data_IF_459957623800
#
_entry.id   IF_459957623800
#
_cell.length_a   1.000
_cell.length_b   1.000
_cell.length_c   1.000
_cell.angle_alpha   90.00
_cell.angle_beta   90.00
_cell.angle_gamma   90.00
#
_symmetry.space_group_name_H-M   'P 1'
#
loop_
_entity.id
_entity.type
_entity.pdbx_description
1 polymer ?
#
# COMPACT_ATOMS: atom_id res chain seq x y z
N UNK A 1 2.26 16.39 44.74
CA UNK A 1 1.55 15.70 44.04
C UNK A 1 1.44 16.65 43.09
N UNK A 2 2.46 17.57 42.68
CA UNK A 2 2.33 18.73 41.32
C UNK A 2 3.28 17.97 39.90
N UNK A 3 4.08 17.00 40.28
CA UNK A 3 5.31 16.12 39.34
C UNK A 3 4.31 15.30 38.47
N UNK A 4 3.42 14.54 39.33
CA UNK A 4 2.51 13.53 38.38
C UNK A 4 1.47 14.45 37.65
N UNK A 5 1.39 15.68 37.34
CA UNK A 5 0.18 16.24 36.87
C UNK A 5 1.04 16.56 35.53
N UNK A 6 2.45 17.04 35.68
CA UNK A 6 3.06 17.90 34.59
C UNK A 6 3.51 16.43 34.07
N UNK A 7 3.83 15.47 34.37
CA UNK A 7 4.18 14.39 33.01
C UNK A 7 3.04 13.81 32.56
N UNK A 8 1.75 13.90 33.71
CA UNK A 8 0.41 13.68 32.39
C UNK A 8 0.34 14.33 31.69
N UNK A 9 0.23 15.57 31.55
CA UNK A 9 0.16 16.78 30.20
C UNK A 9 1.13 17.06 29.45
N UNK A 10 2.57 16.30 29.98
CA UNK A 10 3.29 15.89 29.02
C UNK A 10 3.27 14.69 27.93
N UNK A 11 2.93 13.88 28.47
CA UNK A 11 2.15 12.71 27.64
C UNK A 11 1.21 12.95 26.82
N UNK A 12 0.27 13.66 27.34
CA UNK A 12 -0.41 13.91 26.29
C UNK A 12 -0.35 14.94 25.16
N UNK A 13 0.11 15.71 25.74
CA UNK A 13 0.38 16.75 24.54
C UNK A 13 1.41 16.03 23.42
N UNK A 14 2.54 15.48 24.17
CA UNK A 14 3.10 14.50 22.95
C UNK A 14 2.46 13.39 22.02
N UNK A 15 1.21 12.79 22.47
CA UNK A 15 0.29 11.77 22.27
C UNK A 15 -0.18 12.33 20.94
N UNK A 16 -1.13 14.18 21.42
CA UNK A 16 -1.33 14.67 20.52
C UNK A 16 -0.80 15.28 19.53
N UNK A 17 0.88 16.10 19.66
CA UNK A 17 1.55 16.26 18.30
C UNK A 17 1.92 15.09 17.59
N UNK A 18 2.53 14.06 17.67
CA UNK A 18 2.34 12.57 17.04
C UNK A 18 0.78 11.96 16.77
N UNK A 19 -0.29 12.42 16.94
CA UNK A 19 -1.02 12.40 15.76
C UNK A 19 -1.77 13.39 14.95
N UNK A 20 -1.03 15.09 15.74
CA UNK A 20 -1.34 15.58 14.19
C UNK A 20 -0.07 15.83 13.53
N UNK A 21 1.32 15.41 13.59
CA UNK A 21 1.76 14.72 12.48
C UNK A 21 1.46 14.04 11.68
N UNK A 22 1.22 12.55 12.24
CA UNK A 22 0.56 11.37 11.15
C UNK A 22 -0.95 11.85 10.68
N UNK A 23 -1.22 12.47 10.87
CA UNK A 23 -2.59 13.13 10.07
C UNK A 23 -2.31 14.28 9.05
N UNK A 24 -1.44 15.11 9.14
CA UNK A 24 -0.72 16.10 8.14
C UNK A 24 -0.27 15.25 7.06
N UNK A 25 0.92 13.81 7.36
CA UNK A 25 1.46 13.24 6.38
C UNK A 25 0.31 11.98 5.78
N UNK A 26 -0.94 11.82 6.21
CA UNK A 26 -1.81 11.24 5.64
C UNK A 26 -2.70 12.23 4.51
N UNK A 27 -2.69 13.34 4.88
CA UNK A 27 -3.42 14.53 3.90
C UNK A 27 -2.74 14.68 3.05
N UNK A 28 -1.25 14.83 3.15
CA UNK A 28 -0.15 14.77 1.69
C UNK A 28 -0.18 13.93 0.92
N UNK A 29 -0.30 13.06 1.88
CA UNK A 29 0.13 11.38 0.70
C UNK A 29 -1.20 11.29 -0.12
N UNK A 30 -2.50 11.64 0.58
CA UNK A 30 -3.76 11.28 -0.26
C UNK A 30 -3.74 12.83 -1.13
N UNK A 31 -3.59 13.80 -0.84
CA UNK A 31 -3.69 14.80 -1.78
C UNK A 31 -2.37 14.42 -3.18
N UNK A 32 -1.29 13.75 -3.15
CA UNK A 32 -0.69 13.26 -4.01
C UNK A 32 -0.97 12.01 -4.80
N UNK A 33 -1.60 11.07 -4.10
CA UNK A 33 -2.40 10.11 -4.83
C UNK A 33 -3.45 10.63 -5.46
N UNK A 34 -4.55 11.85 -5.45
CA UNK A 34 -6.16 12.16 -5.44
C UNK A 34 -5.73 12.58 -7.36
N UNK A 35 -4.62 12.66 -7.90
CA UNK A 35 -4.40 12.97 -9.35
C UNK A 35 -4.37 11.80 -9.97
N UNK A 36 -4.31 10.50 -9.22
CA UNK A 36 -3.88 9.16 -10.46
C UNK A 36 -4.85 8.25 -9.88
N UNK A 37 -4.95 8.25 -8.53
CA UNK A 37 -5.75 6.84 -7.75
C UNK A 37 -7.13 6.63 -8.36
N UNK A 38 -7.72 5.74 -8.57
CA UNK A 38 -8.99 5.52 -8.69
C UNK A 38 -9.98 5.86 -7.59
N UNK A 39 -10.75 6.68 -7.68
CA UNK A 39 -11.41 7.92 -6.35
C UNK A 39 -13.59 6.76 -6.75
N UNK A 40 -13.94 7.25 -5.29
CA UNK A 40 -15.13 6.43 -5.24
C UNK A 40 -16.08 7.73 -4.65
N UNK A 41 -16.94 7.82 -5.11
CA UNK A 41 -17.85 8.78 -4.61
C UNK A 41 -19.33 8.78 -4.00
N UNK A 42 -19.07 7.27 -3.88
CA UNK A 42 -20.86 7.22 -3.17
C UNK A 42 -20.53 7.54 -1.98
N UNK A 43 -22.03 8.58 -1.61
CA UNK A 43 -22.34 9.29 -0.44
C UNK A 43 -23.34 8.42 0.61
N UNK A 44 -23.68 7.13 0.01
CA UNK A 44 -23.99 6.27 0.52
C UNK A 44 -23.52 5.38 1.14
N UNK A 45 -22.35 4.67 0.58
CA UNK A 45 -21.44 3.72 1.10
C UNK A 45 -21.61 3.64 2.12
N UNK A 46 -22.00 2.48 3.40
CA UNK A 46 -21.48 2.69 4.54
C UNK A 46 -19.81 2.09 4.83
N UNK A 47 -18.88 2.19 3.94
CA UNK A 47 -17.74 1.62 4.63
C UNK A 47 -16.94 3.05 4.02
N UNK A 48 -17.79 4.16 3.50
CA UNK A 48 -16.88 5.18 2.98
C UNK A 48 -15.95 5.89 3.82
N UNK A 49 -16.00 6.35 5.29
CA UNK A 49 -15.40 6.71 6.35
C UNK A 49 -14.03 5.42 6.30
N UNK A 50 -14.04 4.70 5.81
CA UNK A 50 -12.82 3.62 6.38
C UNK A 50 -12.05 3.11 4.78
N UNK A 51 -12.46 3.51 3.87
CA UNK A 51 -11.98 2.99 2.24
C UNK A 51 -11.57 4.11 1.76
N UNK A 52 -10.12 3.96 1.58
CA UNK A 52 -9.37 4.75 0.47
C UNK A 52 -9.50 5.17 -0.31
N UNK A 53 -10.27 4.42 -1.47
CA UNK A 53 -10.76 5.77 -2.31
C UNK A 53 -12.18 6.35 -2.43
N UNK A 54 -12.96 6.56 -1.39
CA UNK A 54 -13.09 7.84 -1.01
C UNK A 54 -12.52 8.70 -0.37
N UNK A 55 -11.52 8.33 0.56
CA UNK A 55 -10.82 9.70 1.24
C UNK A 55 -10.11 10.23 0.58
N UNK A 56 -8.97 9.47 -0.67
CA UNK A 56 -8.59 9.94 -1.78
C UNK A 56 -9.57 10.73 -2.36
N UNK A 57 -10.53 10.69 -2.49
CA UNK A 57 -11.38 11.32 -3.55
C UNK A 57 -11.76 12.78 -2.54
N UNK A 58 -11.79 12.68 -1.58
CA UNK A 58 -11.91 14.13 -0.79
C UNK A 58 -10.88 15.03 -1.02
N UNK A 59 -10.04 14.53 -1.73
CA UNK A 59 -8.47 15.59 -1.73
C UNK A 59 -8.95 15.84 -3.67
N UNK A 60 -9.47 15.21 -4.15
CA UNK A 60 -9.57 15.78 -6.00
C UNK A 60 -9.52 16.55 -5.82
N UNK A 61 -8.99 17.19 -7.19
CA UNK A 61 -9.33 18.67 -7.85
C UNK A 61 -10.92 19.15 -8.11
N UNK A 62 -11.42 20.00 -7.68
CA UNK A 62 -12.47 20.20 -8.37
C UNK A 62 -12.89 21.05 -9.82
N UNK A 63 -11.34 21.37 -9.99
CA UNK A 63 -11.55 21.91 -11.62
C UNK A 63 -11.73 21.42 -12.69
N UNK A 64 -11.13 19.98 -12.90
CA UNK A 64 -11.32 19.41 -14.07
C UNK A 64 -12.91 18.67 -14.06
N UNK A 65 -13.33 19.29 -15.57
CA UNK A 65 -14.45 18.53 -15.70
C UNK A 65 -14.82 16.88 -16.44
N UNK A 66 -13.60 16.28 -16.13
CA UNK A 66 -14.13 15.10 -16.32
C UNK A 66 -12.74 14.34 -15.27
N UNK A 67 -13.30 13.72 -14.78
CA UNK A 67 -12.52 12.50 -13.56
C UNK A 67 -12.51 10.99 -13.99
N UNK A 68 -11.89 10.46 -13.56
CA UNK A 68 -11.84 9.47 -13.74
C UNK A 68 -11.79 8.50 -12.10
N UNK A 69 -13.49 7.70 -12.03
CA UNK A 69 -14.31 7.16 -10.88
C UNK A 69 -14.42 5.96 -10.74
N UNK A 70 -14.99 5.29 -9.88
CA UNK A 70 -15.71 4.36 -9.92
C UNK A 70 -17.17 4.41 -10.53
N UNK A 71 -17.54 3.46 -10.93
CA UNK A 71 -19.24 3.57 -11.65
C UNK A 71 -20.36 3.36 -10.28
N UNK A 72 -21.14 4.13 -10.04
CA UNK A 72 -21.92 4.21 -8.85
C UNK A 72 -23.38 3.69 -9.15
N UNK A 73 -23.02 2.99 -10.38
CA UNK A 73 -24.36 1.76 -11.12
C UNK A 73 -24.23 0.41 -11.14
N UNK A 74 -22.76 0.52 -10.90
CA UNK A 74 -22.36 -0.82 -10.62
C UNK A 74 -22.80 -1.88 -9.62
N UNK A 75 -23.57 -2.97 -9.67
CA UNK A 75 -23.94 -3.04 -7.98
C UNK A 75 -22.96 -4.16 -7.18
N UNK A 76 -22.00 -4.48 -7.69
CA UNK A 76 -20.94 -4.86 -7.01
C UNK A 76 -20.11 -3.36 -6.04
N UNK A 77 -20.41 -1.92 -6.48
CA UNK A 77 -19.20 -1.50 -5.88
C UNK A 77 -20.57 -0.11 -4.99
N UNK A 78 -20.13 0.27 -3.52
CA UNK A 78 -20.60 1.04 -2.78
C UNK A 78 -21.76 0.32 -1.72
N UNK A 79 -21.62 -0.82 -1.52
CA UNK A 79 -22.05 -1.53 -0.64
C UNK A 79 -21.55 -2.01 0.33
N UNK A 80 -21.89 -2.58 1.28
CA UNK A 80 -21.10 -3.56 2.39
C UNK A 80 -20.38 -4.82 1.95
N UNK A 81 -20.82 -5.31 0.79
CA UNK A 81 -19.91 -6.10 0.21
C UNK A 81 -18.91 -5.24 -0.83
N UNK A 82 -18.57 -4.41 -0.88
CA UNK A 82 -17.78 -3.79 -2.09
C UNK A 82 -16.48 -4.41 -2.89
N UNK A 83 -16.54 -4.87 -3.77
CA UNK A 83 -15.63 -5.56 -4.25
C UNK A 83 -14.29 -4.82 -4.64
N UNK A 84 -14.61 -3.65 -4.54
CA UNK A 84 -13.03 -2.56 -4.51
C UNK A 84 -13.03 -1.60 -3.04
N UNK A 85 -13.74 -2.14 -2.54
CA UNK A 85 -13.38 -1.66 -1.04
C UNK A 85 -11.44 -1.72 -0.91
N UNK A 86 -11.14 -0.92 -0.18
CA UNK A 86 -9.85 -0.80 0.46
C UNK A 86 -9.79 -0.14 1.38
N UNK A 87 -9.18 -0.87 2.42
CA UNK A 87 -9.06 -0.07 4.09
C UNK A 87 -8.00 0.69 3.97
N UNK A 88 -8.42 1.98 4.74
CA UNK A 88 -7.43 2.93 5.15
C UNK A 88 -7.09 2.22 6.40
N UNK A 89 -5.44 1.47 6.25
CA UNK A 89 -4.88 0.85 6.93
C UNK A 89 -3.27 1.00 6.33
N UNK A 90 -2.68 1.38 7.27
CA UNK A 90 -0.57 1.13 6.87
C UNK A 90 -0.56 -0.50 7.16
N UNK A 91 -0.06 -0.75 5.92
CA UNK A 91 0.50 -2.42 5.93
C UNK A 91 2.29 -1.92 5.72
N UNK A 92 3.02 -2.71 6.49
CA UNK A 92 4.37 -2.79 6.55
C UNK A 92 4.55 -3.83 5.22
N UNK A 93 5.63 -3.40 4.12
CA UNK A 93 5.83 -3.91 2.75
C UNK A 93 7.04 -4.45 2.66
N UNK A 94 7.59 -5.10 2.18
CA UNK A 94 8.87 -5.00 1.15
C UNK A 94 9.30 -4.42 0.66
N UNK A 95 10.47 -3.76 0.35
CA UNK A 95 10.97 -2.81 -0.52
C UNK A 95 12.45 -3.30 -1.33
N UNK A 96 12.47 -3.63 -2.48
CA UNK A 96 13.45 -3.34 -3.09
C UNK A 96 13.88 -5.28 -3.02
N UNK A 97 14.11 -5.60 -4.39
CA UNK A 97 15.38 -7.41 -4.22
C UNK A 97 16.73 -7.01 -4.70
N UNK A 98 17.56 -6.57 -4.71
CA UNK A 98 18.70 -6.53 -4.85
C UNK A 98 19.66 -7.37 -4.75
N UNK A 99 19.11 -7.89 -3.22
CA UNK A 99 20.20 -8.84 -2.75
C UNK A 99 19.40 -10.33 -2.97
N UNK A 100 18.06 -10.38 -3.21
CA UNK A 100 17.29 -11.57 -3.50
C UNK A 100 17.67 -12.44 -3.92
N UNK A 101 18.81 -12.26 -4.78
CA UNK A 101 19.07 -13.70 -5.56
C UNK A 101 20.37 -13.98 -5.31
N UNK A 102 21.70 -13.70 -4.66
CA UNK A 102 22.57 -13.63 -4.25
C UNK A 102 22.97 -15.61 -3.80
N UNK A 103 22.32 -15.83 -2.64
CA UNK A 103 23.00 -17.07 -2.53
C UNK A 103 21.80 -18.34 -3.13
N UNK A 104 21.36 -18.02 -4.65
CA UNK A 104 20.81 -19.10 -5.58
C UNK A 104 21.34 -19.59 -6.77
N UNK A 105 21.64 -20.90 -6.73
CA UNK A 105 21.96 -21.25 -8.36
C UNK A 105 21.29 -20.56 -9.39
N UNK A 106 22.55 -19.92 -10.38
CA UNK A 106 22.28 -19.43 -11.58
C UNK A 106 21.21 -19.73 -11.92
N UNK A 107 21.21 -21.39 -12.18
CA UNK A 107 19.80 -21.84 -12.92
C UNK A 107 18.21 -21.41 -12.07
N UNK A 108 18.55 -21.39 -11.34
CA UNK A 108 17.22 -21.44 -10.10
C UNK A 108 16.91 -20.02 -10.25
N UNK A 109 18.10 -19.23 -10.42
CA UNK A 109 17.35 -17.39 -10.10
C UNK A 109 17.26 -16.97 -11.49
N UNK A 110 17.52 -17.89 -12.49
CA UNK A 110 17.07 -17.60 -13.89
C UNK A 110 15.54 -17.91 -13.93
N UNK A 111 15.38 -19.16 -13.48
CA UNK A 111 13.87 -19.99 -14.11
C UNK A 111 12.78 -18.76 -12.82
N UNK A 112 13.10 -18.27 -12.21
CA UNK A 112 12.65 -17.87 -10.65
C UNK A 112 12.01 -16.06 -11.35
N UNK A 113 13.09 -15.70 -11.73
CA UNK A 113 12.98 -14.08 -12.39
C UNK A 113 12.61 -14.48 -13.74
N UNK A 114 12.08 -15.31 -14.99
CA UNK A 114 11.40 -15.19 -15.74
C UNK A 114 10.16 -15.58 -15.28
N UNK A 115 9.37 -16.38 -14.13
CA UNK A 115 8.69 -16.46 -14.00
C UNK A 115 7.50 -15.19 -13.15
N UNK A 116 8.45 -14.75 -12.03
CA UNK A 116 7.99 -13.44 -11.53
C UNK A 116 7.71 -12.52 -12.75
N UNK A 117 8.79 -12.13 -13.64
CA UNK A 117 8.37 -11.36 -14.64
C UNK A 117 7.30 -11.52 -15.51
N UNK A 118 6.49 -12.76 -16.15
CA UNK A 118 5.27 -13.44 -16.40
C UNK A 118 4.09 -13.19 -15.11
N UNK A 119 4.19 -13.04 -14.42
CA UNK A 119 3.05 -12.99 -13.08
C UNK A 119 2.99 -11.43 -13.04
N UNK A 120 4.09 -10.70 -12.98
CA UNK A 120 4.08 -9.15 -12.19
C UNK A 120 3.87 -8.45 -13.89
N UNK A 121 4.71 -8.44 -14.84
CA UNK A 121 4.94 -8.04 -16.00
C UNK A 121 6.19 -7.04 -15.85
N UNK A 122 7.08 -7.10 -17.06
CA UNK A 122 8.35 -6.20 -16.83
C UNK A 122 8.59 -5.11 -15.96
N UNK A 123 7.52 -4.39 -16.50
CA UNK A 123 7.77 -2.87 -15.63
C UNK A 123 7.56 -3.33 -14.24
N UNK A 124 6.53 -3.98 -13.84
CA UNK A 124 6.21 -3.34 -12.29
C UNK A 124 7.33 -4.80 -11.56
N UNK A 125 7.85 -5.70 -12.40
CA UNK A 125 8.97 -6.72 -11.58
C UNK A 125 10.37 -5.26 -11.70
N UNK A 126 10.49 -4.81 -12.52
CA UNK A 126 12.11 -4.04 -11.99
C UNK A 126 11.53 -2.85 -11.18
N UNK A 127 10.07 -2.04 -11.15
CA UNK A 127 10.28 -1.03 -10.05
C UNK A 127 10.21 -1.78 -8.68
N UNK A 128 9.95 -3.20 -8.34
CA UNK A 128 9.70 -3.89 -6.97
C UNK A 128 11.68 -4.23 -6.85
N UNK A 129 12.23 -4.59 -7.99
CA UNK A 129 13.72 -5.21 -7.93
C UNK A 129 14.08 -3.48 -7.45
N UNK A 130 13.94 -2.60 -7.94
CA UNK A 130 14.32 -1.18 -7.72
C UNK A 130 14.14 -1.06 -6.72
N UNK A 131 13.09 -1.05 -5.59
CA UNK A 131 12.84 -0.83 -4.59
C UNK A 131 11.61 0.97 -4.90
N UNK A 132 11.36 0.91 -6.54
CA UNK A 132 10.68 1.78 -6.84
C UNK A 132 9.05 1.86 -6.76
N UNK A 133 8.67 0.27 -6.46
CA UNK A 133 7.61 -0.04 -5.99
C UNK A 133 7.66 -0.85 -4.72
N UNK A 134 7.10 -0.86 -3.43
CA UNK A 134 6.81 -1.42 -2.40
C UNK A 134 5.77 -3.15 -2.77
N UNK A 135 6.46 -4.15 -2.29
CA UNK A 135 6.35 -5.73 -2.31
C UNK A 135 5.31 -5.92 -1.48
N UNK A 136 3.73 -5.75 -1.64
CA UNK A 136 2.96 -5.77 -0.83
C UNK A 136 3.14 -7.13 -0.39
N UNK A 137 1.98 -7.47 0.97
CA UNK A 137 2.14 -9.36 1.56
C UNK A 137 1.57 -10.24 0.46
N UNK A 138 0.54 -9.71 -0.24
CA UNK A 138 0.13 -10.54 -1.09
C UNK A 138 1.24 -10.82 -2.45
N UNK A 139 1.71 -10.07 -2.69
CA UNK A 139 2.98 -9.88 -3.92
C UNK A 139 3.85 -10.81 -3.24
N UNK A 140 4.00 -10.72 -1.88
CA UNK A 140 5.53 -11.59 -1.39
C UNK A 140 4.70 -13.00 -1.29
N UNK A 141 3.75 -13.46 -1.14
CA UNK A 141 2.86 -14.36 -1.14
C UNK A 141 3.32 -15.12 -2.62
N UNK A 142 3.18 -14.71 -3.71
CA UNK A 142 3.41 -14.78 -5.08
C UNK A 142 4.47 -15.07 -5.60
N UNK A 143 5.35 -14.57 -4.66
CA UNK A 143 6.85 -14.76 -4.62
C UNK A 143 7.56 -15.99 -4.17
N UNK A 144 6.86 -16.20 -3.09
CA UNK A 144 7.30 -17.27 -2.21
C UNK A 144 7.12 -18.56 -3.04
N UNK A 145 5.72 -18.49 -3.55
CA UNK A 145 4.83 -19.62 -4.30
C UNK A 145 5.73 -19.73 -5.49
N UNK A 146 6.42 -19.13 -6.23
CA UNK A 146 7.12 -18.92 -7.67
C UNK A 146 8.58 -19.47 -6.83
N UNK A 147 9.44 -19.35 -6.04
CA UNK A 147 10.74 -19.80 -5.69
C UNK A 147 10.20 -20.96 -4.73
N UNK A 148 9.69 -21.21 -4.20
CA UNK A 148 9.09 -22.57 -3.83
C UNK A 148 8.97 -23.63 -5.17
N UNK A 149 7.69 -23.12 -5.86
CA UNK A 149 7.67 -23.60 -7.06
C UNK A 149 9.34 -23.85 -8.20
N UNK A 150 9.82 -23.67 -7.97
CA UNK A 150 11.56 -23.63 -8.21
C UNK A 150 12.65 -24.45 -7.82
N UNK A 151 11.74 -24.60 -6.81
CA UNK A 151 12.68 -25.67 -5.73
C UNK A 151 13.90 -24.57 -4.85
N UNK A 152 13.40 -23.02 -4.88
CA UNK A 152 14.21 -22.27 -3.62
C UNK A 152 13.05 -22.09 -2.57
N UNK A 153 13.68 -22.38 -0.97
CA UNK A 153 12.51 -22.45 0.03
C UNK A 153 13.51 -21.54 0.95
N UNK A 154 13.98 -20.38 0.37
CA UNK A 154 14.26 -19.08 1.21
C UNK A 154 16.33 -19.27 1.31
N UNK A 155 16.67 -18.57 2.00
CA UNK A 155 15.76 -17.21 2.60
C UNK A 155 15.60 -16.28 1.51
N UNK A 156 14.42 -15.71 1.73
CA UNK A 156 14.18 -14.50 0.99
C UNK A 156 14.27 -13.28 1.68
N UNK A 157 15.48 -12.65 0.97
CA UNK A 157 16.08 -11.36 1.39
C UNK A 157 15.70 -10.22 0.51
N UNK A 158 15.06 -9.02 1.28
CA UNK A 158 14.79 -7.78 0.69
C UNK A 158 15.80 -6.92 1.03
N UNK A 159 15.63 -6.19 0.24
CA UNK A 159 16.39 -5.00 1.17
C UNK A 159 16.23 -3.76 1.54
N UNK A 160 14.92 -3.85 2.25
CA UNK A 160 14.16 -3.21 3.32
C UNK A 160 12.76 -3.70 3.41
N UNK A 161 12.40 -2.46 4.44
CA UNK A 161 10.66 -2.43 4.90
C UNK A 161 10.50 -1.48 4.79
N UNK A 162 9.13 -0.68 4.25
CA UNK A 162 8.70 0.27 4.53
C UNK A 162 7.22 0.27 4.61
N UNK A 163 6.31 1.11 5.78
CA UNK A 163 5.19 1.14 5.94
C UNK A 163 4.56 2.04 5.18
N UNK A 164 2.95 1.79 4.35
CA UNK A 164 2.63 2.63 3.33
C UNK A 164 1.22 1.95 3.45
N UNK A 165 -0.20 2.64 2.38
CA UNK A 165 -1.12 1.97 2.50
C UNK A 165 -1.31 1.42 1.43
N UNK A 166 -2.21 0.71 1.04
CA UNK A 166 -2.54 -0.95 -0.08
C UNK A 166 -3.02 0.23 -1.52
N UNK A 167 -2.16 1.17 -2.16
CA UNK A 167 -2.69 1.85 -2.92
C UNK A 167 -3.34 1.00 -4.23
#
# INVERSE_FOLDING_TARGET
MAVSEIMSIFALMNTMNEKQEATKSQEEAFREKAGHYLKCFIESCPLKEQCLHWLVGQYADTLPFVQTSMNPRNPKIGGEHCEKFRPNVRTMMKKGMTHFYLDMPGRVEKAIRQELIWSFGRSQYFEMRKGQRLITPEDQEIIAHVCRANGWNGPFVYDGEEEDWLW
#
